data_IF_984631140929
#
_entry.id   IF_984631140929
#
_cell.length_a   1.000
_cell.length_b   1.000
_cell.length_c   1.000
_cell.angle_alpha   90.00
_cell.angle_beta   90.00
_cell.angle_gamma   90.00
#
_symmetry.space_group_name_H-M   'P 1'
#
loop_
_entity.id
_entity.type
_entity.pdbx_description
1 polymer ?
#
# COMPACT_ATOMS: atom_id res chain seq x y z
N UNK A 1 -21.39 -61.38 -18.52
CA UNK A 1 -20.84 -60.40 -17.23
C UNK A 1 -19.93 -59.55 -18.52
N UNK A 2 -19.80 -57.95 -18.19
CA UNK A 2 -19.36 -56.95 -18.93
C UNK A 2 -19.90 -55.29 -18.10
N UNK A 3 -20.57 -54.84 -17.20
CA UNK A 3 -21.00 -53.64 -17.20
C UNK A 3 -19.61 -52.35 -17.58
N UNK A 4 -19.75 -51.70 -18.78
CA UNK A 4 -19.25 -50.97 -18.87
C UNK A 4 -19.18 -49.72 -17.69
N UNK A 5 -18.81 -49.34 -16.61
CA UNK A 5 -18.36 -48.65 -15.89
C UNK A 5 -18.64 -47.10 -16.71
N UNK A 6 -18.85 -46.43 -16.54
CA UNK A 6 -18.65 -45.25 -17.60
C UNK A 6 -18.09 -44.08 -16.29
N UNK A 7 -16.86 -44.13 -16.47
CA UNK A 7 -15.78 -43.38 -15.43
C UNK A 7 -15.93 -41.99 -15.57
N UNK A 8 -16.17 -41.73 -14.59
CA UNK A 8 -17.23 -39.84 -14.17
C UNK A 8 -15.25 -39.44 -14.33
N UNK A 9 -15.39 -38.86 -15.01
CA UNK A 9 -14.10 -37.49 -14.90
C UNK A 9 -14.32 -36.59 -14.01
N UNK A 10 -13.94 -36.99 -13.30
CA UNK A 10 -13.49 -35.95 -11.82
C UNK A 10 -12.47 -34.99 -12.17
N UNK A 11 -13.12 -33.33 -13.13
CA UNK A 11 -12.66 -32.15 -13.31
C UNK A 11 -12.07 -31.62 -12.32
N UNK A 12 -11.04 -32.05 -11.02
CA UNK A 12 -10.52 -30.86 -10.62
C UNK A 12 -10.20 -29.54 -10.86
N UNK A 13 -10.76 -28.30 -11.20
CA UNK A 13 -10.85 -27.13 -11.27
C UNK A 13 -9.33 -26.37 -10.62
N UNK A 14 -8.14 -26.83 -10.31
CA UNK A 14 -7.14 -25.84 -9.89
C UNK A 14 -7.72 -24.19 -9.80
N UNK A 15 -7.83 -24.14 -8.62
CA UNK A 15 -7.98 -22.15 -8.56
C UNK A 15 -6.51 -21.56 -8.89
N UNK A 16 -6.74 -21.15 -10.63
CA UNK A 16 -6.00 -20.24 -10.88
C UNK A 16 -5.86 -19.17 -10.39
N UNK A 17 -4.34 -18.70 -10.72
CA UNK A 17 -4.19 -17.42 -9.63
C UNK A 17 -4.76 -16.29 -9.38
N UNK A 18 -5.23 -16.63 -7.75
CA UNK A 18 -6.26 -15.92 -7.19
C UNK A 18 -6.00 -14.36 -8.06
N UNK A 19 -6.98 -14.13 -8.71
CA UNK A 19 -7.17 -12.59 -9.24
C UNK A 19 -6.90 -11.82 -7.98
N UNK A 20 -6.04 -10.66 -7.98
CA UNK A 20 -5.32 -9.50 -7.74
C UNK A 20 -6.97 -8.37 -7.63
N UNK A 21 -7.69 -9.09 -7.92
CA UNK A 21 -9.07 -8.18 -8.15
C UNK A 21 -9.76 -7.57 -6.97
N UNK A 22 -9.47 -8.56 -5.90
CA UNK A 22 -10.05 -7.90 -5.02
C UNK A 22 -9.14 -7.19 -3.79
N UNK A 23 -9.41 -5.68 -4.36
CA UNK A 23 -8.37 -4.30 -3.65
C UNK A 23 -8.50 -4.19 -2.37
N UNK A 24 -9.69 -5.12 -1.47
CA UNK A 24 -10.27 -4.55 -0.15
C UNK A 24 -9.25 -5.37 0.86
N UNK A 25 -8.99 -6.81 -0.28
CA UNK A 25 -8.00 -8.15 0.64
C UNK A 25 -6.79 -7.34 0.28
N UNK A 26 -6.01 -6.59 -0.84
CA UNK A 26 -4.82 -5.67 -1.31
C UNK A 26 -4.34 -4.73 -0.21
N UNK A 27 -5.67 -3.98 0.36
CA UNK A 27 -5.32 -3.19 1.05
C UNK A 27 -5.47 -3.87 2.78
N UNK A 28 -6.24 -4.57 2.79
CA UNK A 28 -5.81 -5.28 4.01
C UNK A 28 -4.30 -5.49 4.26
N UNK A 29 -3.89 -6.51 3.21
CA UNK A 29 -2.80 -7.05 3.21
C UNK A 29 -1.83 -6.37 3.24
N UNK A 30 -1.91 -5.27 2.62
CA UNK A 30 -0.80 -4.36 2.98
C UNK A 30 -0.52 -3.73 4.37
N UNK A 31 -1.23 -3.05 4.63
CA UNK A 31 -2.19 -2.72 6.24
C UNK A 31 -1.35 -3.60 7.10
N UNK A 32 -1.54 -5.07 7.45
CA UNK A 32 -1.28 -6.28 8.35
C UNK A 32 0.41 -6.02 7.63
N UNK A 33 0.81 -6.09 6.07
CA UNK A 33 2.19 -6.20 6.04
C UNK A 33 2.97 -4.81 6.82
N UNK A 34 2.60 -3.70 6.22
CA UNK A 34 2.96 -2.61 7.38
C UNK A 34 3.48 -2.75 8.70
N UNK A 35 1.92 -2.93 9.30
CA UNK A 35 2.31 -3.21 10.85
C UNK A 35 2.87 -4.35 11.56
N UNK A 36 2.91 -5.15 10.78
CA UNK A 36 3.86 -6.22 10.98
C UNK A 36 5.34 -6.34 11.13
N UNK A 37 5.90 -5.72 9.86
CA UNK A 37 7.12 -5.34 9.57
C UNK A 37 7.53 -3.71 10.45
N UNK A 38 6.79 -2.82 10.62
CA UNK A 38 6.88 -1.38 10.83
C UNK A 38 7.43 -0.57 10.17
N UNK A 39 7.88 -1.53 8.50
CA UNK A 39 7.97 -0.38 7.26
C UNK A 39 8.07 -1.76 6.30
N UNK A 40 7.92 -0.95 5.30
CA UNK A 40 8.11 -1.95 3.76
C UNK A 40 8.25 -1.44 2.45
N UNK A 41 8.99 -1.44 1.42
CA UNK A 41 9.74 -1.08 1.01
C UNK A 41 8.81 -1.17 -0.60
N UNK A 42 8.44 -0.30 -1.77
CA UNK A 42 7.68 -0.57 -2.56
C UNK A 42 8.18 -0.05 -3.85
N UNK A 43 8.47 -1.22 -4.83
CA UNK A 43 8.93 -0.66 -5.71
C UNK A 43 8.83 0.40 -6.45
N UNK A 44 9.63 1.01 -7.69
CA UNK A 44 9.19 2.02 -8.19
C UNK A 44 7.78 1.60 -9.01
N UNK A 45 8.11 0.67 -9.94
CA UNK A 45 7.15 -0.19 -10.79
C UNK A 45 5.62 0.00 -10.18
N UNK A 46 5.85 -0.67 -8.91
CA UNK A 46 4.34 -1.01 -8.29
C UNK A 46 3.34 -0.50 -8.11
N UNK A 47 2.92 0.18 -9.32
CA UNK A 47 1.58 1.21 -9.04
C UNK A 47 0.44 1.24 -8.67
N UNK A 48 0.09 -0.34 -8.56
CA UNK A 48 -1.00 -0.67 -7.73
C UNK A 48 -1.11 -0.78 -6.32
N UNK A 49 0.60 -0.79 -5.80
CA UNK A 49 0.18 -0.86 -4.53
C UNK A 49 0.69 0.56 -4.07
N UNK A 50 1.36 1.42 -4.48
CA UNK A 50 1.69 2.88 -4.60
C UNK A 50 0.37 3.94 -4.76
N UNK A 51 -0.47 3.74 -5.36
CA UNK A 51 -1.71 4.15 -5.17
C UNK A 51 -2.82 3.35 -3.97
N UNK A 52 -2.49 2.26 -3.58
CA UNK A 52 -3.05 2.16 -2.41
C UNK A 52 -2.41 2.71 -1.06
N UNK A 53 -0.89 2.69 -0.86
CA UNK A 53 -0.82 3.43 0.32
C UNK A 53 -0.45 5.22 0.26
N UNK A 54 -1.01 5.33 -0.99
CA UNK A 54 -1.28 6.85 -1.18
C UNK A 54 -2.41 7.16 -0.97
N UNK A 55 -3.77 6.39 -1.18
CA UNK A 55 -5.16 5.99 -0.13
C UNK A 55 -4.53 6.27 1.24
N UNK A 56 -4.04 5.12 1.94
CA UNK A 56 -4.29 4.58 3.30
C UNK A 56 -3.20 5.80 3.74
N UNK A 57 -1.90 6.77 3.27
CA UNK A 57 -1.64 7.73 3.78
C UNK A 57 -2.53 9.06 3.88
N UNK A 58 -3.24 9.81 2.50
CA UNK A 58 -4.55 10.60 2.85
C UNK A 58 -5.27 9.83 4.13
N UNK A 59 -5.93 9.21 4.55
CA UNK A 59 -6.49 8.70 5.39
C UNK A 59 -5.61 8.55 6.90
N UNK A 60 -4.22 8.82 6.97
CA UNK A 60 -3.36 8.56 8.10
C UNK A 60 -2.85 7.56 8.48
N UNK A 61 -3.15 6.36 8.06
CA UNK A 61 -3.09 4.85 8.48
C UNK A 61 -1.50 4.86 8.26
N UNK A 62 -0.67 5.38 7.09
CA UNK A 62 0.69 4.87 6.81
C UNK A 62 1.20 6.31 6.57
N UNK A 63 2.82 5.96 6.54
CA UNK A 63 2.73 7.26 6.07
C UNK A 63 4.47 6.82 5.18
N UNK A 64 4.34 7.72 4.16
CA UNK A 64 5.56 7.40 2.99
C UNK A 64 6.60 8.09 2.78
N UNK A 65 7.83 7.45 2.68
CA UNK A 65 9.03 8.60 2.64
C UNK A 65 9.71 8.14 0.98
N UNK A 66 9.61 8.81 -0.05
CA UNK A 66 10.73 8.47 -1.02
C UNK A 66 11.98 8.15 -0.50
N UNK A 67 12.45 7.12 -1.25
CA UNK A 67 13.94 6.50 -1.02
C UNK A 67 14.17 7.02 -2.30
N UNK A 68 15.34 8.62 -1.79
CA UNK A 68 16.10 9.21 -2.98
C UNK A 68 17.08 7.68 -3.74
N UNK A 69 17.49 8.51 -4.86
CA UNK A 69 18.82 7.42 -5.28
C UNK A 69 20.42 7.89 -4.37
N UNK A 70 19.98 8.91 -3.55
CA UNK A 70 21.17 8.99 -2.81
C UNK A 70 20.95 8.06 -1.37
N UNK A 71 20.04 7.88 -1.46
CA UNK A 71 19.34 6.65 -0.26
C UNK A 71 18.90 7.56 1.06
N UNK A 72 19.02 8.33 0.87
CA UNK A 72 18.06 9.44 1.50
C UNK A 72 16.53 8.94 1.70
N UNK A 73 15.81 9.26 2.53
CA UNK A 73 14.59 8.92 2.99
C UNK A 73 13.43 10.62 3.05
N UNK A 74 13.00 10.84 2.12
CA UNK A 74 12.19 12.09 1.82
C UNK A 74 11.01 12.08 2.44
N UNK A 75 9.75 12.43 3.26
CA UNK A 75 8.57 12.32 3.87
C UNK A 75 7.59 12.97 2.64
N UNK A 76 7.44 12.17 1.87
CA UNK A 76 6.14 12.48 0.85
C UNK A 76 4.52 12.71 1.42
N UNK A 77 4.77 14.05 1.02
CA UNK A 77 3.08 14.48 0.76
C UNK A 77 2.12 13.72 0.16
N UNK A 78 0.73 13.46 0.69
CA UNK A 78 -0.22 12.75 -0.38
C UNK A 78 -0.48 13.63 -1.63
N UNK A 79 -0.41 14.92 -2.02
CA UNK A 79 -0.38 15.07 -3.52
C UNK A 79 0.50 14.90 -3.96
N UNK A 80 2.20 15.32 -3.10
CA UNK A 80 3.43 14.93 -3.39
C UNK A 80 3.25 13.34 -4.09
N UNK A 81 3.00 12.87 -3.26
CA UNK A 81 3.26 11.01 -3.30
C UNK A 81 1.72 10.24 -4.79
N UNK A 82 0.78 11.28 -5.08
CA UNK A 82 -0.02 10.61 -6.26
C UNK A 82 1.24 11.27 -7.52
N UNK A 83 1.70 12.56 -7.60
CA UNK A 83 2.57 12.86 -8.59
C UNK A 83 4.15 12.16 -8.38
N UNK A 84 4.45 11.79 -7.39
CA UNK A 84 5.63 10.72 -7.14
C UNK A 84 5.50 9.21 -7.67
N UNK A 85 4.64 8.97 -7.58
CA UNK A 85 4.04 7.76 -7.71
C UNK A 85 5.05 6.63 -9.27
N UNK A 86 5.41 7.10 -9.85
CA UNK A 86 6.26 6.87 -10.87
C UNK A 86 7.78 6.84 -11.05
N UNK A 87 8.22 7.80 -10.16
CA UNK A 87 9.91 7.76 -10.33
C UNK A 87 10.43 6.96 -9.47
N UNK A 88 10.19 6.84 -8.11
CA UNK A 88 11.38 6.16 -6.95
C UNK A 88 10.47 5.20 -6.02
N UNK A 89 11.59 4.60 -5.59
CA UNK A 89 11.21 3.78 -4.72
C UNK A 89 10.54 4.28 -3.28
N UNK A 90 9.40 3.64 -3.07
CA UNK A 90 8.79 4.73 -1.61
C UNK A 90 9.28 3.51 0.01
N UNK A 91 9.36 3.60 0.67
CA UNK A 91 9.08 3.15 2.13
C UNK A 91 7.77 3.63 2.84
N UNK A 92 7.15 2.87 2.76
CA UNK A 92 5.61 2.91 3.92
C UNK A 92 5.81 2.26 5.13
N UNK A 93 5.58 3.18 5.88
CA UNK A 93 6.03 3.09 7.55
C UNK A 93 4.54 3.33 7.94
N UNK A 94 4.15 2.51 9.63
CA UNK A 94 3.42 2.99 10.47
C UNK A 94 3.68 4.53 11.35
N UNK A 95 2.67 4.97 11.36
CA UNK A 95 2.83 6.08 12.48
C UNK A 95 3.24 6.06 13.47
N UNK A 96 4.71 6.63 13.56
CA UNK A 96 4.98 6.34 14.93
C UNK A 96 4.18 7.26 15.95
N UNK A 97 3.68 6.74 17.17
CA UNK A 97 2.75 6.87 18.16
C UNK A 97 2.65 8.36 18.45
N UNK A 98 1.61 9.11 18.65
CA UNK A 98 0.93 10.51 18.61
C UNK A 98 2.06 11.35 17.99
N UNK A 99 0.71 11.77 17.04
CA UNK A 99 0.78 13.25 15.89
C UNK A 99 1.64 14.31 16.55
N UNK A 100 2.83 14.21 16.87
CA UNK A 100 3.76 15.40 17.18
C UNK A 100 4.21 16.41 15.81
N UNK A 101 2.87 16.99 15.49
CA UNK A 101 3.10 17.97 14.54
C UNK A 101 3.33 19.17 15.10
N UNK A 102 5.26 19.03 15.67
CA UNK A 102 5.86 20.61 16.30
C UNK A 102 7.10 19.88 15.50
N UNK A 103 7.74 20.55 14.77
CA UNK A 103 7.90 22.19 14.43
C UNK A 103 7.55 22.56 13.35
N UNK A 104 7.43 21.63 12.41
CA UNK A 104 6.96 22.47 10.88
C UNK A 104 6.61 21.21 10.23
N UNK A 105 5.09 21.23 9.98
CA UNK A 105 4.47 21.58 8.73
C UNK A 105 2.97 21.36 9.08
N UNK A 106 2.36 22.86 8.19
CA UNK A 106 1.80 23.07 7.14
C UNK A 106 1.88 24.35 6.81
N UNK A 107 2.05 25.08 5.43
CA UNK A 107 1.51 25.95 5.23
C UNK A 107 1.40 25.46 3.51
N UNK A 108 1.55 24.94 2.89
CA UNK A 108 0.62 24.08 1.59
C UNK A 108 0.94 23.02 0.96
N UNK A 109 0.40 21.87 0.75
CA UNK A 109 -0.64 20.98 1.40
C UNK A 109 -0.82 21.62 2.80
N UNK A 110 -1.48 22.45 2.52
CA UNK A 110 -1.69 23.70 3.37
C UNK A 110 -3.07 23.22 4.80
N UNK A 111 -2.56 23.52 5.92
CA UNK A 111 -3.34 22.31 6.66
C UNK A 111 -3.01 21.08 6.44
N UNK A 112 -3.16 20.30 5.19
CA UNK A 112 -2.89 18.89 4.60
C UNK A 112 -3.39 18.33 5.39
N UNK A 113 -4.15 18.19 6.66
CA UNK A 113 -4.62 17.50 7.68
C UNK A 113 -4.50 18.36 8.99
N UNK A 114 -4.88 19.75 8.59
CA UNK A 114 -4.96 20.70 10.02
C UNK A 114 -5.80 20.19 10.92
N UNK A 115 -6.62 19.19 10.78
CA UNK A 115 -8.11 19.12 10.07
C UNK A 115 -8.27 17.40 10.16
N UNK A 116 -7.73 16.96 9.54
CA UNK A 116 -7.96 15.48 9.39
C UNK A 116 -8.09 14.99 11.25
N UNK A 117 -7.26 15.94 11.78
CA UNK A 117 -7.92 15.96 13.27
C UNK A 117 -8.78 17.41 13.67
N UNK A 118 -9.88 17.81 13.41
CA UNK A 118 -10.99 18.10 14.55
C UNK A 118 -11.31 16.63 15.02
#
# INVERSE_FOLDING_TARGET
MESRSSQATNVIRFPGARSSANSRRDQKSLMDAVYAAGSLPIAADDRATKDMATRLNIFGFVVIDEVQTDGTARRLRPSEAFQSANQHPWRVSKPSGCYRVDDAWPETDQDLFAALLA
#
